data_IF_251294737066
#
_entry.id   IF_251294737066
#
_cell.length_a   1.000
_cell.length_b   1.000
_cell.length_c   1.000
_cell.angle_alpha   90.00
_cell.angle_beta   90.00
_cell.angle_gamma   90.00
#
_symmetry.space_group_name_H-M   'P 1'
#
loop_
_entity.id
_entity.type
_entity.pdbx_description
1 polymer ?
#
# COMPACT_ATOMS: atom_id res chain seq x y z
N UNK A 1 -39.09 4.73 -9.30
CA UNK A 1 -38.28 3.25 -9.97
C UNK A 1 -37.73 3.52 -10.71
N UNK A 2 -36.91 4.78 -11.34
CA UNK A 2 -35.57 5.08 -11.75
C UNK A 2 -34.59 5.11 -11.42
N UNK A 3 -34.37 5.58 -9.58
CA UNK A 3 -33.25 5.61 -8.90
C UNK A 3 -32.60 4.77 -8.74
N UNK A 4 -33.03 3.33 -8.81
CA UNK A 4 -32.21 2.47 -8.81
C UNK A 4 -31.60 1.64 -9.99
N UNK A 5 -32.09 2.42 -11.15
CA UNK A 5 -31.28 1.79 -12.46
C UNK A 5 -29.80 2.84 -11.87
N UNK A 6 -29.84 4.19 -11.54
CA UNK A 6 -28.79 4.70 -11.51
C UNK A 6 -27.64 4.24 -10.14
N UNK A 7 -28.85 3.50 -9.26
CA UNK A 7 -27.08 3.18 -8.22
C UNK A 7 -26.44 1.79 -8.99
N UNK A 8 -27.38 1.16 -9.89
CA UNK A 8 -26.98 -0.20 -10.52
C UNK A 8 -25.45 -0.02 -11.58
N UNK A 9 -25.85 1.23 -12.29
CA UNK A 9 -25.00 2.07 -13.63
C UNK A 9 -23.72 2.45 -12.38
N UNK A 10 -23.94 3.52 -11.33
CA UNK A 10 -22.68 3.43 -10.39
C UNK A 10 -22.14 2.23 -9.43
N UNK A 11 -22.43 1.20 -9.21
CA UNK A 11 -21.82 0.26 -8.73
C UNK A 11 -21.15 -0.58 -10.26
N UNK A 12 -21.46 -0.66 -11.23
CA UNK A 12 -20.83 -1.25 -12.42
C UNK A 12 -19.71 -0.50 -12.35
N UNK A 13 -19.91 0.82 -12.65
CA UNK A 13 -18.95 2.00 -13.24
C UNK A 13 -17.54 1.63 -11.60
N UNK A 14 -17.96 1.99 -10.28
CA UNK A 14 -16.78 1.23 -9.57
C UNK A 14 -16.29 0.54 -9.62
N UNK A 15 -17.41 -0.44 -9.91
CA UNK A 15 -16.14 -2.07 -10.56
C UNK A 15 -15.57 -2.13 -11.48
N UNK A 16 -15.62 -1.59 -12.78
CA UNK A 16 -14.44 -1.07 -13.77
C UNK A 16 -13.39 -0.25 -13.35
N UNK A 17 -13.59 0.78 -12.57
CA UNK A 17 -12.51 1.15 -11.79
C UNK A 17 -11.51 0.59 -11.43
N UNK A 18 -12.02 -0.09 -10.39
CA UNK A 18 -11.37 -1.26 -9.57
C UNK A 18 -10.55 -2.15 -10.05
N UNK A 19 -11.18 -2.43 -11.21
CA UNK A 19 -10.57 -3.49 -12.08
C UNK A 19 -8.90 -2.99 -12.75
N UNK A 20 -9.28 -2.06 -13.42
CA UNK A 20 -8.04 -0.95 -14.01
C UNK A 20 -7.12 -0.65 -12.86
N UNK A 21 -7.12 -0.49 -11.77
CA UNK A 21 -6.45 0.04 -10.60
C UNK A 21 -5.54 -1.00 -10.21
N UNK A 22 -5.61 -2.45 -11.02
CA UNK A 22 -5.27 -3.68 -10.63
C UNK A 22 -4.24 -3.85 -11.17
N UNK A 23 -3.53 -3.46 -12.64
CA UNK A 23 -2.93 -3.30 -13.67
C UNK A 23 -1.72 -2.47 -13.16
N UNK A 24 -1.62 -1.52 -12.75
CA UNK A 24 -0.44 -0.87 -13.41
C UNK A 24 0.87 -0.59 -12.11
N UNK A 25 0.33 -1.92 -11.33
CA UNK A 25 1.31 -1.94 -10.29
C UNK A 25 2.61 -3.07 -11.07
N UNK A 26 2.76 -3.25 -12.16
CA UNK A 26 3.95 -4.08 -12.56
C UNK A 26 5.33 -3.28 -13.01
N UNK A 27 4.78 -2.28 -13.10
CA UNK A 27 6.50 -0.88 -13.27
C UNK A 27 6.91 -1.26 -12.13
N UNK A 28 5.99 -0.93 -10.96
CA UNK A 28 7.11 -0.82 -9.98
C UNK A 28 8.47 -1.79 -9.44
N UNK A 29 8.00 -2.66 -10.23
CA UNK A 29 9.11 -4.55 -9.91
C UNK A 29 10.46 -4.14 -10.42
N UNK A 30 10.51 -3.41 -11.37
CA UNK A 30 12.00 -3.27 -12.30
C UNK A 30 12.58 -2.17 -11.66
N UNK A 31 12.00 -1.10 -11.35
CA UNK A 31 12.72 0.31 -10.58
C UNK A 31 12.92 -0.55 -8.97
N UNK A 32 12.58 -1.57 -8.57
CA UNK A 32 13.06 -2.06 -7.22
C UNK A 32 14.32 -3.14 -7.35
N UNK A 33 14.13 -3.23 -8.55
CA UNK A 33 15.45 -4.41 -9.28
C UNK A 33 16.75 -3.55 -9.28
N UNK A 34 16.71 -2.55 -9.66
CA UNK A 34 17.57 -1.57 -10.08
C UNK A 34 18.28 -0.50 -8.76
N UNK A 35 16.62 -0.51 -7.80
CA UNK A 35 17.56 0.09 -6.85
C UNK A 35 18.31 -1.44 -5.50
N UNK A 36 18.26 -2.47 -5.82
CA UNK A 36 18.76 -3.17 -5.33
C UNK A 36 19.90 -3.64 -5.59
N UNK A 37 20.13 -3.54 -6.61
CA UNK A 37 21.80 -3.30 -7.91
C UNK A 37 22.33 -2.38 -6.99
N UNK A 38 22.10 -1.41 -6.62
CA UNK A 38 22.46 0.28 -6.79
C UNK A 38 23.06 -0.27 -4.78
N UNK A 39 21.59 -0.82 -4.33
CA UNK A 39 21.95 -0.60 -2.82
C UNK A 39 22.95 -1.56 -2.67
N UNK A 40 23.11 -2.89 -2.92
CA UNK A 40 24.00 -4.21 -2.99
C UNK A 40 25.03 -3.45 -3.07
N UNK A 41 25.75 -2.67 -4.33
CA UNK A 41 27.07 -2.29 -4.62
C UNK A 41 27.31 -1.21 -3.45
N UNK A 42 26.05 -0.24 -2.84
CA UNK A 42 26.94 0.69 -2.00
C UNK A 42 27.04 0.12 -0.38
N UNK A 43 26.96 -0.89 0.06
CA UNK A 43 26.51 -1.79 1.26
C UNK A 43 25.88 -0.77 2.41
N UNK A 44 24.83 0.12 1.93
CA UNK A 44 23.75 0.18 2.62
C UNK A 44 22.64 -0.11 2.80
N UNK A 45 22.41 -0.51 4.20
CA UNK A 45 21.42 -1.46 4.55
C UNK A 45 20.27 -0.73 4.22
N UNK A 46 19.68 -0.68 3.02
CA UNK A 46 18.11 0.01 2.80
C UNK A 46 16.90 -0.80 3.29
N UNK A 47 16.99 -0.20 4.68
CA UNK A 47 14.96 -1.33 4.91
C UNK A 47 14.29 -0.35 4.86
N UNK A 48 13.06 -0.84 3.89
CA UNK A 48 11.96 0.09 3.60
C UNK A 48 10.93 0.55 4.89
N UNK A 49 11.91 0.58 5.95
CA UNK A 49 10.86 0.70 7.46
C UNK A 49 11.64 1.55 8.12
N UNK A 50 12.73 2.53 7.54
CA UNK A 50 13.78 3.22 8.41
C UNK A 50 12.91 4.84 8.23
N UNK A 51 12.22 5.06 6.70
CA UNK A 51 11.36 6.04 6.47
C UNK A 51 10.02 6.24 6.54
N UNK A 52 9.48 5.20 7.78
CA UNK A 52 7.68 5.35 7.76
C UNK A 52 7.49 6.79 8.53
N UNK A 53 6.45 7.58 8.15
CA UNK A 53 5.77 8.38 9.12
C UNK A 53 5.98 7.41 10.48
N UNK A 54 5.49 8.66 11.44
CA UNK A 54 5.77 8.46 12.90
C UNK A 54 4.22 7.61 12.67
N UNK A 55 3.44 8.24 12.10
CA UNK A 55 1.93 8.19 12.74
C UNK A 55 1.20 6.94 12.04
N UNK A 56 1.77 6.12 11.59
CA UNK A 56 2.03 4.81 10.94
C UNK A 56 2.26 3.17 12.28
N UNK A 57 3.28 3.91 13.34
CA UNK A 57 3.52 3.20 14.31
C UNK A 57 2.49 3.44 15.56
N UNK A 58 2.15 5.23 15.48
CA UNK A 58 0.79 5.62 16.42
C UNK A 58 0.18 4.28 16.21
N UNK A 59 -0.90 4.27 15.03
CA UNK A 59 -1.82 3.89 14.24
C UNK A 59 -1.66 2.49 14.63
N UNK A 60 -0.58 1.79 14.73
CA UNK A 60 -0.38 0.20 15.05
C UNK A 60 -0.16 -0.11 16.48
N UNK A 61 0.49 1.15 17.36
CA UNK A 61 0.03 0.97 18.79
C UNK A 61 -1.26 0.89 19.30
N UNK A 62 -1.73 1.44 18.80
CA UNK A 62 -3.34 1.89 18.87
C UNK A 62 -4.40 1.17 18.26
N UNK A 63 -3.71 -0.14 17.42
CA UNK A 63 -4.21 -1.26 17.46
C UNK A 63 -5.28 -0.97 16.13
N UNK A 64 -5.06 0.05 14.79
CA UNK A 64 -5.74 0.60 13.68
C UNK A 64 -5.26 0.54 12.76
N UNK A 65 -5.31 -0.52 12.34
CA UNK A 65 -4.91 -1.31 11.44
C UNK A 65 -4.77 -0.37 9.86
N UNK A 66 -6.09 -0.27 10.07
CA UNK A 66 -7.20 0.55 9.04
C UNK A 66 -6.16 1.96 8.55
N UNK A 67 -6.25 2.64 9.74
CA UNK A 67 -5.26 3.77 9.70
C UNK A 67 -4.28 3.66 9.35
N UNK A 68 -3.85 2.70 9.56
CA UNK A 68 -1.74 2.70 9.28
C UNK A 68 -2.02 2.15 7.82
N UNK A 69 -2.60 1.44 7.18
CA UNK A 69 -2.67 1.73 5.97
C UNK A 69 -3.17 2.58 5.19
N UNK A 70 -3.94 3.60 5.47
CA UNK A 70 -4.99 4.57 5.25
C UNK A 70 -3.46 5.89 4.89
N UNK A 71 -2.43 5.52 5.94
CA UNK A 71 -1.49 6.76 5.72
C UNK A 71 -0.10 5.41 4.91
N UNK A 72 -0.24 4.78 5.08
CA UNK A 72 0.56 3.88 4.02
C UNK A 72 0.66 4.66 2.59
N UNK A 73 -0.75 4.05 2.20
CA UNK A 73 -1.33 4.19 0.89
C UNK A 73 -1.16 5.88 0.88
N UNK A 74 -1.43 6.75 1.61
CA UNK A 74 -0.85 8.08 1.21
C UNK A 74 0.78 8.33 1.41
N UNK A 75 1.21 7.90 2.02
CA UNK A 75 2.48 8.22 1.88
C UNK A 75 3.27 7.39 1.06
N UNK A 76 2.82 6.63 0.07
CA UNK A 76 3.34 5.61 -0.59
C UNK A 76 2.84 5.83 -1.93
N UNK A 77 1.52 5.56 -2.01
CA UNK A 77 0.95 5.86 -3.30
C UNK A 77 0.35 4.62 -3.42
N UNK A 78 1.04 3.42 -2.84
CA UNK A 78 0.64 1.75 -2.62
C UNK A 78 -0.92 1.54 -3.12
N UNK A 79 -1.22 0.33 -3.62
CA UNK A 79 -2.35 -0.21 -3.37
C UNK A 79 -2.84 -0.92 -2.77
N UNK A 80 -4.08 -0.85 -2.26
CA UNK A 80 -4.60 -1.56 -1.10
C UNK A 80 -4.08 -2.81 -0.53
N UNK A 81 -3.90 -3.65 -1.40
CA UNK A 81 -3.29 -5.42 -1.03
C UNK A 81 -1.59 -5.20 -0.74
N UNK A 82 -0.54 -3.95 -1.06
CA UNK A 82 0.31 -3.91 -0.84
C UNK A 82 0.27 -3.07 0.68
N UNK A 83 -0.01 -1.86 0.94
CA UNK A 83 0.20 -1.10 2.08
C UNK A 83 -0.61 -2.31 2.73
N UNK A 84 -1.62 -3.48 2.77
CA UNK A 84 -2.01 -4.38 3.69
C UNK A 84 -0.79 -5.60 3.70
N UNK A 85 -0.11 -5.68 2.96
CA UNK A 85 0.61 -6.83 3.40
C UNK A 85 2.21 -6.01 3.88
N UNK A 86 2.22 -4.50 3.62
CA UNK A 86 3.53 -4.13 4.05
C UNK A 86 3.19 -4.10 5.85
N UNK A 87 2.12 -3.37 6.28
CA UNK A 87 1.88 -3.33 7.47
C UNK A 87 1.61 -4.42 8.05
N UNK A 88 1.36 -5.65 7.52
CA UNK A 88 1.41 -6.72 8.06
C UNK A 88 2.50 -7.83 8.53
N UNK A 89 3.92 -7.17 7.21
CA UNK A 89 4.83 -7.13 7.87
C UNK A 89 5.67 -6.85 9.06
N UNK A 90 5.39 -5.23 8.77
CA UNK A 90 6.02 -4.31 9.83
C UNK A 90 5.47 -5.01 11.20
N UNK A 91 3.88 -5.17 11.32
CA UNK A 91 3.10 -5.27 12.94
C UNK A 91 4.41 -6.81 13.48
N UNK A 92 4.39 -7.49 12.47
CA UNK A 92 4.63 -8.81 12.68
C UNK A 92 6.67 -8.79 13.27
N UNK A 93 7.47 -8.17 12.83
CA UNK A 93 8.42 -7.06 12.88
C UNK A 93 8.71 -6.87 14.77
N UNK A 94 7.85 -5.54 14.75
CA UNK A 94 7.32 -4.63 15.94
C UNK A 94 7.16 -5.66 17.14
N UNK A 95 6.79 -6.92 16.68
CA UNK A 95 6.35 -7.68 18.26
C UNK A 95 7.30 -8.66 18.61
N UNK A 96 8.79 -8.54 18.12
CA UNK A 96 9.61 -9.39 18.41
C UNK A 96 10.94 -8.86 19.10
#
# INVERSE_FOLDING_TARGET
MEMWIYFLVIILFCFAIFNIISAQFRKIREIDTKLNAIIKHLEIKYSPYDNLPIEIDEALKANNRIRAIKIYRKFTGAGLKEAKEFIDKYQVRDTH
#
